data_IF_184750166760
#
_entry.id   IF_184750166760
#
_cell.length_a   1.000
_cell.length_b   1.000
_cell.length_c   1.000
_cell.angle_alpha   90.00
_cell.angle_beta   90.00
_cell.angle_gamma   90.00
#
_symmetry.space_group_name_H-M   'P 1'
#
loop_
_entity.id
_entity.type
_entity.pdbx_description
1 polymer ?
#
# COMPACT_ATOMS: atom_id res chain seq x y z
N UNK A 1 -10.62 2.03 3.48
CA UNK A 1 -9.74 2.52 2.36
C UNK A 1 -10.45 2.41 1.41
N UNK A 2 -10.09 3.84 0.07
CA UNK A 2 -10.63 2.67 -1.33
C UNK A 2 -9.39 2.57 -2.19
N UNK A 3 -9.66 1.65 -3.31
CA UNK A 3 -8.49 1.69 -4.15
C UNK A 3 -8.20 2.63 -4.89
N UNK A 4 -7.00 3.03 -4.89
CA UNK A 4 -6.04 4.11 -5.66
C UNK A 4 -6.12 4.06 -7.27
N UNK A 5 -6.02 5.02 -7.67
CA UNK A 5 -5.57 4.86 -9.38
C UNK A 5 -4.43 4.20 -10.13
N UNK A 6 -3.56 4.27 -8.84
CA UNK A 6 -2.56 3.10 -9.17
C UNK A 6 -3.01 1.46 -8.99
N UNK A 7 -3.80 1.21 -8.17
CA UNK A 7 -4.56 0.00 -7.72
C UNK A 7 -5.50 -0.49 -9.09
N UNK A 8 -5.99 0.77 -9.37
CA UNK A 8 -7.02 0.31 -10.58
C UNK A 8 -6.06 0.15 -11.87
N UNK A 9 -5.01 0.76 -11.85
CA UNK A 9 -3.94 0.59 -12.71
C UNK A 9 -3.35 -0.36 -12.95
N UNK A 10 -3.02 -1.24 -11.84
CA UNK A 10 -2.65 -2.21 -12.06
C UNK A 10 -4.00 -3.66 -12.17
N UNK A 11 -4.95 -3.46 -11.84
CA UNK A 11 -6.07 -4.37 -11.94
C UNK A 11 -6.38 -4.13 -13.26
N UNK A 12 -6.65 -3.27 -14.19
CA UNK A 12 -7.06 -2.63 -16.04
C UNK A 12 -5.92 -3.61 -16.43
N UNK A 13 -4.49 -3.53 -16.23
CA UNK A 13 -3.46 -4.10 -17.09
C UNK A 13 -3.20 -5.58 -16.82
N UNK A 14 -4.05 -5.48 -16.10
CA UNK A 14 -3.95 -7.96 -15.83
C UNK A 14 -5.47 -7.91 -16.74
N UNK A 15 -6.71 -7.26 -16.39
CA UNK A 15 -7.75 -7.82 -16.80
C UNK A 15 -7.92 -7.60 -18.28
N UNK A 16 -7.51 -6.63 -18.89
CA UNK A 16 -7.91 -6.28 -20.32
C UNK A 16 -9.62 -5.68 -20.77
N UNK A 17 -9.10 -4.81 -21.86
CA UNK A 17 -10.50 -4.06 -21.98
C UNK A 17 -11.28 -5.07 -22.83
N UNK A 18 -12.59 -5.10 -22.87
CA UNK A 18 -13.65 -5.65 -23.53
C UNK A 18 -14.78 -4.52 -23.69
N UNK A 19 -15.08 -3.39 -25.24
CA UNK A 19 -16.00 -3.25 -25.47
C UNK A 19 -17.23 -3.50 -25.69
N UNK A 20 -17.58 -4.73 -25.81
CA UNK A 20 -18.59 -5.35 -26.00
C UNK A 20 -19.11 -6.36 -25.45
N UNK A 21 -20.12 -6.84 -24.54
CA UNK A 21 -20.41 -7.86 -23.95
C UNK A 21 -19.76 -9.01 -24.42
N UNK A 22 -19.66 -10.00 -23.56
CA UNK A 22 -19.59 -11.55 -24.44
C UNK A 22 -19.49 -12.36 -23.00
N UNK A 23 -19.62 -13.90 -23.22
CA UNK A 23 -19.18 -14.53 -22.72
C UNK A 23 -18.04 -15.83 -22.94
N UNK A 24 -17.17 -16.32 -21.25
CA UNK A 24 -16.15 -16.57 -21.44
C UNK A 24 -16.47 -18.42 -21.78
N UNK A 25 -17.22 -18.72 -21.67
CA UNK A 25 -17.92 -19.86 -21.91
C UNK A 25 -19.50 -19.98 -22.34
N UNK A 26 -20.14 -20.75 -23.48
CA UNK A 26 -21.29 -20.07 -23.59
C UNK A 26 -22.62 -20.78 -23.03
N UNK A 27 -22.35 -21.47 -21.35
CA UNK A 27 -23.08 -22.32 -20.21
C UNK A 27 -23.04 -20.96 -19.35
N UNK A 28 -22.61 -19.86 -19.45
CA UNK A 28 -22.26 -18.70 -18.47
C UNK A 28 -24.14 -17.96 -18.36
N UNK A 29 -24.23 -18.04 -17.09
CA UNK A 29 -25.93 -17.39 -17.24
C UNK A 29 -25.81 -15.79 -17.78
N UNK A 30 -24.84 -14.66 -17.43
CA UNK A 30 -24.40 -13.73 -17.32
C UNK A 30 -23.73 -13.41 -18.83
N UNK A 31 -23.83 -12.20 -19.06
CA UNK A 31 -22.22 -11.29 -19.97
C UNK A 31 -21.30 -10.60 -19.02
N UNK A 32 -20.24 -10.70 -19.65
CA UNK A 32 -19.18 -9.84 -19.22
C UNK A 32 -18.77 -8.77 -20.37
N UNK A 33 -18.44 -7.55 -19.45
CA UNK A 33 -18.13 -6.41 -20.26
C UNK A 33 -17.02 -5.85 -19.97
N UNK A 34 -16.43 -4.81 -20.04
CA UNK A 34 -15.58 -3.73 -20.08
C UNK A 34 -13.79 -4.58 -18.94
N UNK A 35 -14.24 -4.21 -17.98
CA UNK A 35 -12.66 -4.71 -17.11
C UNK A 35 -13.34 -6.23 -16.53
N UNK A 36 -13.92 -6.82 -17.12
CA UNK A 36 -14.55 -8.10 -16.48
C UNK A 36 -15.69 -8.04 -15.52
N UNK A 37 -16.42 -6.74 -15.57
CA UNK A 37 -17.98 -6.99 -14.99
C UNK A 37 -18.64 -7.95 -15.45
N UNK A 38 -19.16 -8.37 -14.82
CA UNK A 38 -20.17 -9.98 -14.61
C UNK A 38 -21.53 -10.18 -14.14
N UNK A 39 -22.88 -9.62 -15.01
CA UNK A 39 -24.01 -9.77 -13.90
C UNK A 39 -25.10 -9.68 -14.80
N UNK A 40 -26.35 -9.88 -14.27
CA UNK A 40 -27.64 -9.74 -14.77
C UNK A 40 -28.18 -8.47 -15.62
N UNK A 41 -27.42 -7.33 -15.41
CA UNK A 41 -27.78 -6.09 -15.98
C UNK A 41 -26.76 -5.78 -17.63
N UNK A 42 -25.84 -6.96 -17.43
CA UNK A 42 -25.17 -7.43 -18.95
C UNK A 42 -25.69 -7.39 -19.72
N UNK A 43 -26.29 -7.29 -21.16
CA UNK A 43 -27.15 -8.24 -21.90
C UNK A 43 -26.34 -8.20 -23.67
N UNK A 44 -26.94 -9.05 -23.80
CA UNK A 44 -25.95 -9.44 -25.10
C UNK A 44 -26.15 -8.27 -26.34
N UNK A 45 -24.90 -8.10 -27.26
CA UNK A 45 -24.79 -6.98 -27.82
C UNK A 45 -24.42 -5.52 -27.08
N UNK A 46 -24.63 -5.35 -25.79
CA UNK A 46 -24.16 -4.48 -25.16
C UNK A 46 -23.06 -3.98 -25.38
N UNK A 47 -22.81 -2.55 -25.46
CA UNK A 47 -21.40 -2.16 -25.72
C UNK A 47 -20.99 -0.91 -24.22
N UNK A 48 -19.86 -0.51 -24.37
CA UNK A 48 -19.25 0.42 -23.19
C UNK A 48 -18.36 1.25 -23.68
N UNK A 49 -18.28 2.17 -23.21
CA UNK A 49 -16.94 3.02 -22.80
C UNK A 49 -15.62 2.81 -21.75
N UNK A 50 -14.63 2.94 -22.24
CA UNK A 50 -13.52 3.16 -21.21
C UNK A 50 -14.04 3.77 -19.86
N UNK A 51 -14.60 4.95 -20.07
CA UNK A 51 -15.01 5.55 -18.60
C UNK A 51 -16.09 4.82 -18.19
N UNK A 52 -17.16 4.64 -18.56
CA UNK A 52 -18.14 3.51 -17.97
C UNK A 52 -17.55 2.15 -17.66
N UNK A 53 -16.72 1.55 -17.96
CA UNK A 53 -16.20 -0.10 -17.59
C UNK A 53 -15.39 0.76 -16.00
N UNK A 54 -14.81 1.95 -16.17
CA UNK A 54 -13.86 1.98 -15.02
C UNK A 54 -14.64 2.22 -14.01
N UNK A 55 -16.26 3.08 -13.94
CA UNK A 55 -16.95 3.28 -12.81
C UNK A 55 -17.51 1.75 -12.53
N UNK A 56 -18.56 0.96 -13.35
CA UNK A 56 -18.47 -0.41 -12.97
C UNK A 56 -17.24 -1.21 -12.42
N UNK A 57 -15.88 -1.49 -12.90
CA UNK A 57 -14.83 -1.64 -11.90
C UNK A 57 -14.94 -0.93 -10.58
N UNK A 58 -14.73 0.25 -10.56
CA UNK A 58 -14.93 0.87 -8.92
C UNK A 58 -16.29 -0.15 -8.09
N UNK A 59 -17.17 -0.03 -8.75
CA UNK A 59 -18.41 -0.56 -8.08
C UNK A 59 -17.76 -1.81 -7.50
N UNK A 60 -17.79 -2.53 -8.38
CA UNK A 60 -17.71 -4.31 -8.24
C UNK A 60 -15.86 -4.41 -7.44
N UNK A 61 -15.19 -3.19 -6.80
CA UNK A 61 -14.32 -3.27 -6.21
C UNK A 61 -14.47 -3.05 -4.81
N UNK A 62 -15.88 -2.97 -4.58
CA UNK A 62 -15.99 -2.43 -3.08
C UNK A 62 -16.53 -3.38 -2.17
N UNK A 63 -17.01 -4.74 -2.79
CA UNK A 63 -16.91 -5.95 -2.11
C UNK A 63 -15.61 -6.75 -1.58
N UNK A 64 -14.42 -6.35 -2.79
CA UNK A 64 -12.86 -6.97 -2.54
C UNK A 64 -12.47 -6.06 -1.53
N UNK A 65 -12.76 -4.89 -1.52
CA UNK A 65 -12.43 -3.63 -0.34
C UNK A 65 -12.57 -4.19 1.06
N UNK A 66 -13.92 -4.14 0.93
CA UNK A 66 -14.40 -4.57 2.63
C UNK A 66 -13.57 -6.05 3.02
N UNK A 67 -13.50 -7.41 2.02
CA UNK A 67 -12.99 -8.50 2.46
C UNK A 67 -11.13 -8.19 2.91
N UNK A 68 -10.98 -7.03 2.16
CA UNK A 68 -9.17 -6.80 2.64
C UNK A 68 -9.25 -6.30 4.18
N UNK A 69 -10.19 -5.16 4.12
CA UNK A 69 -10.51 -4.20 5.30
C UNK A 69 -10.74 -4.96 6.79
N UNK A 70 -11.22 -6.60 6.29
CA UNK A 70 -11.23 -7.35 7.34
C UNK A 70 -10.15 -6.84 8.29
N UNK A 71 -8.73 -7.37 7.95
CA UNK A 71 -7.76 -7.15 8.80
C UNK A 71 -7.19 -6.20 8.22
N UNK A 72 -7.28 -5.03 8.79
CA UNK A 72 -6.74 -4.00 9.17
C UNK A 72 -6.30 -3.31 10.36
N UNK A 73 -7.49 -3.66 11.06
CA UNK A 73 -6.51 -4.22 12.21
C UNK A 73 -5.61 -4.78 13.17
N UNK A 74 -5.40 -5.91 12.10
CA UNK A 74 -3.85 -6.46 12.20
C UNK A 74 -3.29 -5.63 11.76
N UNK A 75 -2.97 -5.42 9.90
CA UNK A 75 -1.60 -5.09 9.51
C UNK A 75 -1.97 -3.82 9.19
N UNK A 76 -2.54 -2.77 9.70
CA UNK A 76 -1.96 -1.31 9.59
C UNK A 76 -2.04 -0.85 7.70
N UNK A 77 -2.88 -1.00 6.79
CA UNK A 77 -2.69 -0.66 5.62
C UNK A 77 -1.82 0.10 5.69
N UNK A 78 -1.01 0.68 4.25
CA UNK A 78 -0.64 1.68 3.80
C UNK A 78 -1.78 1.47 2.55
N UNK A 79 -1.48 2.46 1.33
CA UNK A 79 -2.26 2.59 0.34
C UNK A 79 -1.95 1.94 -0.64
N UNK A 80 -0.74 1.51 -0.38
CA UNK A 80 0.33 0.52 -1.46
C UNK A 80 -0.18 -1.18 -1.59
N UNK A 81 -0.32 -1.29 0.07
CA UNK A 81 -0.94 -2.36 0.36
C UNK A 81 -2.12 -2.87 0.56
N UNK A 82 -2.79 -1.93 0.69
CA UNK A 82 -4.45 -1.98 0.26
C UNK A 82 -4.40 -2.54 -0.96
N UNK A 83 -4.24 -0.99 -2.49
CA UNK A 83 -4.29 -1.42 -3.42
C UNK A 83 -3.75 -2.99 -3.99
N UNK A 84 -2.45 -3.50 -3.18
CA UNK A 84 -1.74 -4.93 -4.00
C UNK A 84 -2.95 -5.86 -3.68
N UNK A 85 -3.61 -5.96 -2.38
CA UNK A 85 -4.52 -6.55 -1.32
C UNK A 85 -5.83 -6.96 -2.36
N UNK A 86 -6.31 -5.66 -2.80
CA UNK A 86 -7.44 -5.57 -3.45
C UNK A 86 -7.21 -6.17 -5.08
N UNK A 87 -6.18 -5.50 -5.82
CA UNK A 87 -5.78 -6.37 -6.70
C UNK A 87 -5.37 -8.01 -7.13
N UNK A 88 -5.19 -8.41 -5.88
CA UNK A 88 -4.84 -9.97 -5.14
C UNK A 88 -6.42 -10.44 -5.13
N UNK A 89 -7.14 -10.06 -4.31
CA UNK A 89 -8.66 -10.67 -4.15
C UNK A 89 -9.73 -10.26 -5.51
N UNK A 90 -9.55 -9.09 -6.17
CA UNK A 90 -10.24 -9.22 -7.47
C UNK A 90 -10.11 -10.50 -8.46
N UNK A 91 -8.79 -10.98 -8.24
CA UNK A 91 -8.64 -12.45 -8.91
C UNK A 91 -8.48 -13.64 -8.37
N UNK A 92 -8.47 -13.42 -7.07
CA UNK A 92 -8.34 -14.59 -6.37
C UNK A 92 -9.86 -14.85 -5.55
N UNK A 93 -10.71 -13.98 -5.58
CA UNK A 93 -11.46 -14.07 -4.78
C UNK A 93 -11.65 -13.51 -3.31
N UNK A 94 -10.53 -13.86 -2.77
CA UNK A 94 -10.26 -13.27 -1.11
C UNK A 94 -8.65 -12.89 -0.74
N UNK A 95 -8.54 -12.52 0.37
CA UNK A 95 -6.81 -12.76 0.81
C UNK A 95 -7.16 -13.44 1.91
N UNK A 96 -7.78 -14.11 2.20
CA UNK A 96 -8.18 -15.52 3.88
C UNK A 96 -7.10 -16.12 3.68
N UNK A 97 -6.67 -17.16 2.55
CA UNK A 97 -5.69 -17.80 2.36
C UNK A 97 -4.16 -17.36 2.71
N UNK A 98 -4.27 -16.04 1.51
CA UNK A 98 -2.86 -15.24 1.16
C UNK A 98 -2.68 -14.63 2.53
N UNK A 99 -3.14 -14.51 3.70
CA UNK A 99 -3.01 -13.97 5.05
C UNK A 99 -2.95 -14.84 5.80
N UNK A 100 -3.65 -15.95 5.82
CA UNK A 100 -3.81 -17.07 6.56
C UNK A 100 -4.60 -16.58 8.14
N UNK A 101 -5.99 -16.18 7.39
CA UNK A 101 -6.89 -15.38 8.09
C UNK A 101 -5.98 -14.03 9.06
N UNK A 102 -5.29 -13.35 8.68
CA UNK A 102 -4.29 -12.73 9.52
C UNK A 102 -3.51 -12.99 10.41
N UNK A 103 -2.90 -14.57 10.53
CA UNK A 103 -2.11 -14.75 11.06
C UNK A 103 -0.75 -14.40 10.31
N UNK A 104 -0.51 -14.30 9.19
CA UNK A 104 0.95 -14.38 8.42
C UNK A 104 1.32 -12.89 9.13
N UNK A 105 2.89 -13.10 8.88
CA UNK A 105 3.61 -11.31 8.91
C UNK A 105 3.17 -10.73 7.39
N UNK A 106 3.55 -9.58 6.91
CA UNK A 106 3.34 -8.77 6.27
C UNK A 106 5.14 -9.48 5.00
N UNK A 107 5.83 -10.11 5.27
CA UNK A 107 7.24 -10.58 5.37
C UNK A 107 6.83 -11.78 4.54
N UNK A 108 5.97 -12.36 5.35
CA UNK A 108 5.09 -13.99 4.65
C UNK A 108 4.34 -14.05 3.51
N UNK A 109 3.37 -12.88 4.03
CA UNK A 109 2.24 -12.81 2.80
C UNK A 109 3.11 -12.24 1.25
N UNK A 110 4.33 -11.41 1.28
CA UNK A 110 4.55 -11.25 0.39
C UNK A 110 5.40 -12.65 -0.52
N UNK A 111 6.25 -13.26 0.29
CA UNK A 111 6.44 -14.76 0.05
C UNK A 111 5.46 -15.30 -0.71
N UNK A 112 4.42 -15.53 -0.25
CA UNK A 112 3.37 -16.62 -0.52
C UNK A 112 2.71 -15.81 -1.70
N UNK A 113 2.56 -14.41 -1.99
CA UNK A 113 2.01 -14.20 -3.05
C UNK A 113 2.09 -14.40 -4.32
N UNK A 114 3.02 -14.73 -4.48
CA UNK A 114 3.88 -15.42 -5.92
C UNK A 114 3.60 -16.84 -5.93
N UNK A 115 3.63 -17.55 -5.11
CA UNK A 115 2.90 -19.09 -5.06
C UNK A 115 1.36 -19.16 -5.85
N UNK A 116 0.68 -17.93 -5.83
CA UNK A 116 -0.94 -17.92 -6.36
C UNK A 116 -0.88 -18.02 -7.62
N UNK A 117 0.11 -18.45 -9.28
CA UNK A 117 0.29 -18.25 -10.24
C UNK A 117 -0.03 -19.35 -11.10
N UNK A 118 -0.95 -20.39 -10.26
CA UNK A 118 -1.32 -21.91 -10.89
C UNK A 118 -2.85 -21.47 -11.24
N UNK A 119 -3.98 -22.06 -12.38
CA UNK A 119 -4.94 -22.18 -12.92
C UNK A 119 -4.87 -23.27 -13.20
N UNK A 120 -6.00 -24.58 -13.11
CA UNK A 120 -6.08 -25.91 -13.54
C UNK A 120 -4.98 -26.79 -13.34
N UNK A 121 -3.69 -26.78 -12.22
CA UNK A 121 -2.86 -27.15 -11.96
C UNK A 121 -1.31 -26.96 -12.82
N UNK A 122 -1.51 -25.90 -13.39
CA UNK A 122 -0.46 -25.41 -14.47
C UNK A 122 0.40 -24.02 -14.01
N UNK A 123 1.00 -23.50 -13.83
CA UNK A 123 2.04 -22.45 -14.21
C UNK A 123 1.26 -21.53 -14.94
N UNK A 124 0.48 -20.37 -14.83
CA UNK A 124 0.50 -19.68 -16.13
C UNK A 124 1.59 -18.06 -15.79
N UNK A 125 2.30 -17.65 -17.16
CA UNK A 125 2.65 -16.77 -17.02
C UNK A 125 2.14 -15.75 -17.03
N UNK A 126 1.16 -15.13 -17.26
CA UNK A 126 -0.10 -14.23 -17.13
C UNK A 126 0.09 -14.02 -15.16
N UNK A 127 -0.29 -14.92 -14.53
CA UNK A 127 -0.48 -15.29 -12.97
C UNK A 127 0.74 -14.60 -12.33
N UNK A 128 1.90 -15.19 -12.90
CA UNK A 128 3.24 -15.72 -12.19
C UNK A 128 3.41 -13.22 -12.68
N UNK A 129 3.28 -13.02 -13.42
CA UNK A 129 3.55 -11.44 -13.82
C UNK A 129 2.61 -10.50 -12.74
N UNK A 130 1.51 -11.34 -13.18
CA UNK A 130 0.75 -10.64 -11.94
C UNK A 130 0.95 -10.41 -10.59
N UNK A 131 0.90 -11.79 -9.99
CA UNK A 131 1.62 -11.75 -8.60
C UNK A 131 3.15 -10.80 -8.57
N UNK A 132 4.05 -10.65 -9.52
CA UNK A 132 4.97 -10.37 -9.17
C UNK A 132 4.97 -9.08 -9.26
N UNK A 133 4.18 -8.20 -9.63
CA UNK A 133 3.48 -6.94 -9.81
C UNK A 133 2.50 -6.28 -8.46
N UNK A 134 2.02 -7.20 -8.34
CA UNK A 134 1.36 -6.95 -6.90
C UNK A 134 2.47 -7.50 -5.54
N UNK A 135 3.07 -8.11 -5.74
CA UNK A 135 3.85 -7.73 -4.80
C UNK A 135 4.96 -6.64 -4.82
N UNK A 136 5.21 -6.30 -5.94
CA UNK A 136 6.15 -4.96 -6.07
C UNK A 136 5.39 -3.62 -5.09
N UNK A 137 4.23 -4.03 -5.45
CA UNK A 137 3.57 -2.46 -5.33
C UNK A 137 3.08 -2.73 -3.40
N UNK A 138 2.79 -4.05 -2.85
CA UNK A 138 2.99 -4.40 -1.78
C UNK A 138 4.08 -3.76 -1.06
N UNK A 139 5.05 -4.13 -1.27
CA UNK A 139 6.54 -3.69 -0.17
C UNK A 139 7.20 -2.26 -0.90
N UNK A 140 6.36 -1.55 -1.67
CA UNK A 140 6.51 -0.02 -1.95
C UNK A 140 6.25 0.55 -0.71
N UNK A 141 6.92 1.27 -0.37
CA UNK A 141 6.68 1.78 1.24
C UNK A 141 5.52 2.93 0.34
N UNK A 142 4.92 3.50 1.10
CA UNK A 142 3.81 4.65 0.81
C UNK A 142 4.62 5.98 0.84
N UNK A 143 4.21 6.78 -0.12
CA UNK A 143 4.60 8.37 0.09
C UNK A 143 4.19 9.20 1.24
N UNK A 144 3.39 8.55 1.80
CA UNK A 144 3.45 9.03 3.40
C UNK A 144 4.11 8.44 4.81
N UNK A 145 5.16 7.00 3.88
CA UNK A 145 5.85 6.91 4.51
C UNK A 145 7.52 6.87 3.77
N UNK A 146 7.29 8.54 3.30
CA UNK A 146 8.44 9.15 3.21
C UNK A 146 8.83 9.61 4.00
N UNK A 147 9.96 9.01 5.11
CA UNK A 147 10.66 9.38 6.14
C UNK A 147 9.53 9.72 7.33
N UNK A 148 9.22 8.50 8.09
CA UNK A 148 9.08 8.16 9.65
C UNK A 148 10.03 9.20 10.05
N UNK A 149 11.39 9.34 9.34
CA UNK A 149 12.64 9.83 9.57
C UNK A 149 12.51 11.32 9.31
N UNK A 150 13.12 12.61 9.52
CA UNK A 150 13.59 13.66 8.95
C UNK A 150 14.38 13.09 7.80
N UNK A 151 14.58 14.15 6.63
CA UNK A 151 16.20 14.09 6.34
C UNK A 151 17.60 14.08 6.75
N UNK A 152 18.65 13.35 5.96
CA UNK A 152 19.79 13.53 6.72
C UNK A 152 20.58 14.34 6.74
N UNK A 153 21.11 15.08 8.03
CA UNK A 153 21.82 16.62 7.99
C UNK A 153 22.97 16.12 7.99
N UNK A 154 23.67 16.93 6.56
CA UNK A 154 25.13 17.48 6.10
C UNK A 154 25.52 18.24 6.37
N UNK A 155 25.65 18.78 7.51
CA UNK A 155 26.08 19.94 8.03
C UNK A 155 27.16 19.66 8.95
N UNK A 156 27.96 20.75 9.14
CA UNK A 156 29.02 20.74 10.44
C UNK A 156 29.05 21.20 11.46
N UNK A 157 27.20 21.60 11.93
CA UNK A 157 26.65 22.64 12.91
C UNK A 157 27.09 21.59 14.23
N UNK A 158 27.08 22.19 15.27
CA UNK A 158 26.96 21.62 16.42
C UNK A 158 26.19 22.40 17.24
N UNK A 159 25.56 23.08 16.57
CA UNK A 159 23.59 23.58 17.32
C UNK A 159 23.01 22.96 17.13
N UNK A 160 22.00 22.11 17.90
CA UNK A 160 21.01 21.31 17.78
C UNK A 160 20.04 22.09 17.11
N UNK A 161 19.48 23.38 17.41
CA UNK A 161 17.89 23.82 16.78
C UNK A 161 18.75 24.41 15.28
N UNK A 162 19.91 24.44 15.11
CA UNK A 162 20.36 24.82 13.75
C UNK A 162 20.24 23.12 12.83
N UNK A 163 20.95 22.35 13.56
CA UNK A 163 21.06 20.87 12.83
C UNK A 163 19.19 21.01 12.86
N UNK A 164 18.64 20.50 13.98
CA UNK A 164 17.00 20.27 13.32
C UNK A 164 16.25 20.99 12.34
N UNK A 165 16.57 22.21 12.84
CA UNK A 165 15.90 23.78 11.31
C UNK A 165 16.53 22.81 9.84
N UNK A 166 17.75 22.68 9.93
CA UNK A 166 18.12 22.64 8.23
C UNK A 166 17.34 21.15 7.84
N UNK A 167 17.17 20.48 8.95
CA UNK A 167 16.22 18.97 8.25
C UNK A 167 14.81 18.80 8.37
N UNK A 168 14.41 20.00 8.46
CA UNK A 168 12.80 20.35 8.08
C UNK A 168 12.06 19.79 9.80
N UNK A 169 12.61 20.51 10.81
CA UNK A 169 11.88 20.34 11.80
C UNK A 169 10.96 21.18 12.52
N UNK A 170 9.95 21.40 12.34
CA UNK A 170 8.94 22.64 12.95
C UNK A 170 9.82 22.98 14.11
N UNK A 171 9.34 24.68 14.22
CA UNK A 171 9.88 25.31 14.86
C UNK A 171 9.51 25.39 16.53
N UNK A 172 7.94 24.50 16.72
CA UNK A 172 7.25 24.30 17.99
C UNK A 172 8.29 23.51 18.72
N UNK A 173 8.93 22.41 17.70
CA UNK A 173 10.08 21.51 18.93
C UNK A 173 11.19 22.16 19.06
N UNK A 174 11.69 23.39 18.34
CA UNK A 174 13.04 24.22 18.58
C UNK A 174 13.14 24.68 19.83
N UNK A 175 13.70 25.36 20.23
CA UNK A 175 14.52 26.64 21.36
C UNK A 175 14.91 26.09 22.70
N UNK A 176 13.78 24.94 22.91
CA UNK A 176 14.12 24.33 24.66
C UNK A 176 14.57 22.71 24.68
N UNK A 177 14.61 22.00 25.63
CA UNK A 177 14.53 20.90 26.05
C UNK A 177 13.29 20.18 26.00
N UNK A 178 12.33 21.12 26.65
CA UNK A 178 11.17 20.86 26.58
C UNK A 178 10.29 20.76 25.49
N UNK A 179 10.62 21.26 24.27
CA UNK A 179 9.65 21.18 23.42
C UNK A 179 10.40 20.45 22.36
N UNK A 180 11.65 19.77 22.54
CA UNK A 180 11.87 18.70 21.97
C UNK A 180 11.82 17.34 22.10
N UNK A 181 11.20 17.18 24.01
CA UNK A 181 10.38 15.94 23.97
C UNK A 181 10.01 15.26 23.19
N UNK A 182 8.68 15.91 22.56
CA UNK A 182 8.01 14.58 21.80
C UNK A 182 9.05 14.05 20.45
N UNK A 183 9.92 14.82 19.94
CA UNK A 183 10.96 14.41 19.33
C UNK A 183 11.93 12.84 19.74
N UNK A 184 12.55 13.50 21.46
CA UNK A 184 13.32 12.66 21.85
C UNK A 184 12.51 11.09 22.35
N UNK A 185 11.49 11.26 22.78
CA UNK A 185 10.27 10.38 23.08
C UNK A 185 10.23 9.08 21.45
N UNK A 186 9.85 9.93 20.37
CA UNK A 186 9.84 9.20 19.31
C UNK A 186 10.82 8.21 18.88
N UNK A 187 11.94 8.78 19.46
CA UNK A 187 13.21 8.08 18.95
C UNK A 187 14.16 7.20 20.58
N UNK A 188 13.31 6.95 21.18
CA UNK A 188 13.14 5.46 22.55
C UNK A 188 13.65 6.51 23.68
N UNK A 189 13.97 7.82 23.39
CA UNK A 189 14.73 8.56 24.59
C UNK A 189 13.91 9.14 25.96
N UNK A 190 13.33 7.82 26.61
CA UNK A 190 11.97 8.27 27.25
C UNK A 190 12.80 9.24 28.87
N UNK A 191 13.88 9.35 28.95
CA UNK A 191 14.29 9.60 30.21
C UNK A 191 15.27 11.38 29.31
N UNK A 192 14.97 11.99 28.39
CA UNK A 192 15.58 13.08 27.34
C UNK A 192 15.22 14.04 28.52
N UNK A 193 16.54 14.60 29.23
CA UNK A 193 16.40 15.80 30.14
C UNK A 193 16.91 17.29 29.24
N UNK A 194 17.25 17.01 27.95
CA UNK A 194 17.81 18.34 27.44
C UNK A 194 19.47 17.98 27.62
N UNK A 195 20.15 17.03 28.19
CA UNK A 195 21.65 17.51 28.90
C UNK A 195 22.48 17.28 26.96
N UNK A 196 23.87 17.87 27.35
CA UNK A 196 24.44 18.00 26.02
C UNK A 196 24.72 16.53 25.27
N UNK A 197 24.24 15.21 26.20
CA UNK A 197 24.91 14.26 25.59
C UNK A 197 23.55 13.39 25.09
N UNK A 198 22.09 14.20 25.44
CA UNK A 198 20.67 14.16 24.97
C UNK A 198 21.14 14.47 23.83
N UNK A 199 21.22 15.60 23.24
CA UNK A 199 21.43 17.01 22.33
C UNK A 199 22.06 16.20 21.26
N UNK A 200 23.32 15.87 21.59
CA UNK A 200 24.37 14.82 20.83
C UNK A 200 23.90 13.67 19.79
N UNK A 201 22.98 13.17 21.00
CA UNK A 201 22.39 11.90 20.19
C UNK A 201 21.52 12.08 19.42
N UNK A 202 20.64 12.74 19.81
CA UNK A 202 19.43 13.42 18.51
C UNK A 202 20.19 13.94 17.60
N UNK A 203 21.42 14.71 17.29
CA UNK A 203 22.42 15.21 16.33
C UNK A 203 22.77 13.78 15.79
N UNK A 204 23.08 12.86 16.35
CA UNK A 204 23.64 12.07 15.36
C UNK A 204 22.50 11.48 14.70
N UNK A 205 21.72 10.85 15.26
CA UNK A 205 20.53 10.37 14.67
C UNK A 205 19.88 11.30 13.30
N UNK A 206 20.13 12.36 13.51
CA UNK A 206 19.82 13.33 12.04
C UNK A 206 20.99 13.25 11.01
N UNK A 207 22.12 13.04 11.83
CA UNK A 207 23.42 13.23 10.52
C UNK A 207 23.63 11.25 9.68
N UNK A 208 22.81 10.73 10.98
CA UNK A 208 22.41 9.19 10.22
C UNK A 208 21.76 9.02 9.19
N UNK A 209 20.34 10.40 9.31
CA UNK A 209 19.03 9.97 8.58
C UNK A 209 18.48 9.53 9.43
N UNK A 210 17.93 8.73 10.57
CA UNK A 210 18.04 7.85 11.36
C UNK A 210 16.42 8.42 12.70
N UNK A 211 16.63 9.81 12.32
CA UNK A 211 15.91 10.65 13.62
C UNK A 211 14.44 10.37 12.85
N UNK A 212 13.63 9.66 14.17
CA UNK A 212 12.16 9.68 14.20
C UNK A 212 11.58 11.00 13.86
N UNK A 213 10.19 11.28 13.25
CA UNK A 213 9.52 12.25 13.65
C UNK A 213 8.65 11.94 14.56
N UNK A 214 8.20 12.92 15.36
CA UNK A 214 6.60 12.45 16.52
C UNK A 214 5.72 12.90 16.15
#
# INVERSE_FOLDING_TARGET
MKTSEKGIALITAFEGFSPKAYKCVPTERYFTIGYGHYGKDVKEGATITKGKALELLKSDLARFEKNVMKYDNVYHYNQNEFDAFVSFAYNVGSIDGLTKNGTRSKAEIAKCMTMYNRAGGHVLNGLTKRRAREKELFLRKSENEKSVYYPRYNGNSSNIDIVLKSIGVPDKYLGSWTSRKPIAYANNMVNYTGSLFDNIAIMQLAKRGKLKKP
#
